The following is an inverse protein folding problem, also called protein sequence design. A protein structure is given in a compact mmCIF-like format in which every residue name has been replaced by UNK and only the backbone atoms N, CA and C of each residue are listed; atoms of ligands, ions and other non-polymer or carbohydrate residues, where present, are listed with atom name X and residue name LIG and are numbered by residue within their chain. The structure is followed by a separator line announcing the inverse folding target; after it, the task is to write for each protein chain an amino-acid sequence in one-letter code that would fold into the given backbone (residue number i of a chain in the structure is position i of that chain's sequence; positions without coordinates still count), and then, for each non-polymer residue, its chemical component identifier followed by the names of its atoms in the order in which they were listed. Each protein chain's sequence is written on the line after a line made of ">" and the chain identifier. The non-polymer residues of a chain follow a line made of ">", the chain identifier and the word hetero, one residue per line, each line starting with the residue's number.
data_IF_226654010848
#
_entry.id   IF_226654010848
#
_cell.length_a   1.000
_cell.length_b   1.000
_cell.length_c   1.000
_cell.angle_alpha   90.00
_cell.angle_beta   90.00
_cell.angle_gamma   90.00
#
_symmetry.space_group_name_H-M   'P 1'
#
loop_
_entity.id
_entity.type
_entity.pdbx_description
1 polymer ?
#
# COMPACT_ATOMS: atom_id res chain seq x y z
N UNK A 1 8.24 20.13 -5.38
CA UNK A 1 9.57 20.30 -5.33
C UNK A 1 9.62 18.32 -6.08
N UNK A 2 10.91 17.95 -7.27
CA UNK A 2 11.08 17.09 -7.71
C UNK A 2 12.47 16.31 -7.04
N UNK A 3 12.27 15.44 -6.46
CA UNK A 3 13.51 14.66 -6.39
C UNK A 3 13.64 13.33 -6.43
N UNK A 4 14.70 12.68 -6.94
CA UNK A 4 15.00 11.54 -7.31
C UNK A 4 15.95 10.25 -6.43
N UNK A 5 15.60 9.48 -5.87
CA UNK A 5 16.15 8.73 -4.31
C UNK A 5 16.18 7.44 -4.85
N UNK A 6 17.61 6.87 -5.32
CA UNK A 6 18.08 5.85 -4.71
C UNK A 6 17.45 4.78 -4.15
N UNK A 7 17.58 3.35 -4.17
CA UNK A 7 16.89 2.35 -3.23
C UNK A 7 18.20 2.54 -2.24
N UNK A 8 17.91 2.21 -1.02
CA UNK A 8 19.08 1.97 0.32
C UNK A 8 18.91 0.87 0.65
N UNK A 9 17.85 -0.21 -0.14
CA UNK A 9 17.51 -1.40 0.16
C UNK A 9 17.02 -2.10 -0.94
N UNK A 10 17.50 -3.02 -1.36
CA UNK A 10 16.31 -4.02 -2.51
C UNK A 10 16.49 -5.74 -1.89
N UNK A 11 14.76 -5.76 -2.12
CA UNK A 11 14.66 -7.35 -1.73
C UNK A 11 14.18 -8.21 -2.78
N UNK A 12 14.66 -8.89 -3.21
CA UNK A 12 14.12 -9.71 -4.60
C UNK A 12 13.12 -10.78 -4.27
N UNK A 13 11.67 -10.57 -4.79
CA UNK A 13 10.73 -11.69 -4.53
C UNK A 13 10.55 -12.40 -5.60
N UNK A 14 9.84 -13.52 -4.96
CA UNK A 14 9.32 -14.68 -6.14
C UNK A 14 7.94 -14.07 -6.06
N UNK A 15 7.54 -13.68 -6.97
CA UNK A 15 5.86 -12.95 -7.53
C UNK A 15 6.46 -13.04 -8.90
N UNK A 16 4.54 -13.12 -9.25
CA UNK A 16 4.60 -12.96 -10.90
C UNK A 16 3.79 -11.77 -10.74
N UNK A 17 3.52 -11.20 -10.35
CA UNK A 17 2.48 -10.15 -10.29
C UNK A 17 2.31 -9.55 -8.71
N UNK A 18 3.61 -9.03 -8.76
CA UNK A 18 3.75 -7.89 -7.09
C UNK A 18 2.70 -6.95 -7.52
N UNK A 19 1.92 -6.28 -6.07
CA UNK A 19 1.10 -5.91 -5.93
C UNK A 19 0.67 -4.82 -4.71
N UNK A 20 0.27 -5.56 -3.75
CA UNK A 20 0.11 -4.78 -2.64
C UNK A 20 1.28 -4.47 -1.48
N UNK A 21 1.45 -3.85 -0.12
CA UNK A 21 2.25 -4.12 0.58
C UNK A 21 1.96 -3.41 2.00
N UNK A 22 2.34 -3.87 2.69
CA UNK A 22 2.26 -3.36 3.91
C UNK A 22 2.94 -4.10 5.36
N UNK A 23 3.46 -2.82 6.18
CA UNK A 23 4.71 -3.24 7.32
C UNK A 23 3.73 -3.16 8.49
N UNK A 24 3.77 -4.40 9.22
CA UNK A 24 3.03 -4.89 10.71
C UNK A 24 4.11 -4.45 11.95
N UNK A 25 4.93 -3.87 12.00
CA UNK A 25 5.91 -3.73 12.71
C UNK A 25 7.29 -4.52 13.06
N UNK A 26 6.80 -5.69 12.53
CA UNK A 26 8.03 -6.85 12.19
C UNK A 26 8.50 -6.99 10.98
N UNK A 27 7.72 -7.30 9.88
CA UNK A 27 7.53 -7.95 8.77
C UNK A 27 7.00 -7.26 7.81
N UNK A 28 7.37 -7.11 6.69
CA UNK A 28 6.79 -6.99 5.29
C UNK A 28 5.89 -7.84 4.87
N UNK A 29 4.56 -7.44 4.48
CA UNK A 29 3.53 -8.08 4.07
C UNK A 29 3.38 -8.05 2.29
N UNK A 30 3.80 -8.77 1.32
CA UNK A 30 3.23 -8.46 -0.09
C UNK A 30 2.67 -9.17 -0.62
N UNK A 31 1.38 -8.75 -1.70
CA UNK A 31 0.50 -9.66 -2.59
C UNK A 31 0.94 -9.92 -3.68
N UNK A 32 1.11 -11.10 -3.92
CA UNK A 32 0.79 -12.28 -5.25
C UNK A 32 -0.16 -11.89 -6.32
N UNK A 33 -0.61 -11.37 -6.95
CA UNK A 33 -1.94 -11.30 -8.05
C UNK A 33 -1.61 -12.54 -8.95
N UNK A 34 -1.11 -12.90 -9.37
CA UNK A 34 -0.85 -13.98 -10.07
C UNK A 34 -0.82 -15.51 -9.49
N UNK A 35 -0.28 -15.47 -8.85
CA UNK A 35 0.03 -17.15 -7.61
C UNK A 35 -1.46 -17.05 -6.44
N UNK A 36 -2.14 -15.95 -6.83
CA UNK A 36 -3.27 -15.89 -5.42
C UNK A 36 -2.80 -16.36 -3.84
N UNK A 37 -1.71 -15.41 -3.56
CA UNK A 37 -1.00 -15.57 -2.27
C UNK A 37 -0.48 -14.26 -1.80
N UNK A 38 -0.58 -14.15 -0.53
CA UNK A 38 0.04 -13.23 0.32
C UNK A 38 1.31 -13.85 1.10
N UNK A 39 2.30 -12.97 1.22
CA UNK A 39 3.92 -13.62 1.41
C UNK A 39 4.22 -12.68 3.05
N UNK A 40 4.53 -12.80 3.71
CA UNK A 40 5.33 -11.92 4.79
C UNK A 40 6.57 -12.48 4.37
N UNK A 41 7.72 -11.67 4.92
CA UNK A 41 9.12 -11.59 4.73
C UNK A 41 9.68 -10.48 5.64
N UNK A 42 10.90 -11.43 6.03
CA UNK A 42 11.59 -10.78 7.10
C UNK A 42 12.65 -9.45 6.32
N UNK A 43 12.61 -8.08 6.51
CA UNK A 43 13.22 -7.09 5.91
C UNK A 43 14.94 -7.32 6.40
N UNK A 44 15.19 -7.74 7.23
CA UNK A 44 16.49 -7.63 7.47
C UNK A 44 17.41 -8.74 6.52
N UNK A 45 16.79 -9.55 6.44
CA UNK A 45 17.29 -11.12 6.08
C UNK A 45 16.87 -11.12 4.20
N UNK A 46 15.69 -10.75 4.10
CA UNK A 46 14.71 -11.04 2.70
C UNK A 46 14.00 -12.78 3.34
N UNK A 47 14.30 -13.04 4.13
CA UNK A 47 13.71 -14.55 4.08
C UNK A 47 11.60 -14.84 4.16
N UNK A 48 11.46 -15.37 3.61
CA UNK A 48 10.24 -15.87 3.78
C UNK A 48 9.70 -16.06 4.75
N UNK A 49 9.20 -15.23 6.10
CA UNK A 49 8.57 -16.27 7.09
C UNK A 49 6.79 -16.87 6.87
N UNK A 50 6.43 -16.54 5.97
CA UNK A 50 5.00 -16.82 5.83
C UNK A 50 4.37 -16.70 4.00
N UNK A 51 2.95 -17.65 4.03
CA UNK A 51 2.47 -17.90 3.07
C UNK A 51 1.06 -17.83 2.94
N UNK A 52 0.38 -17.31 2.50
CA UNK A 52 -0.87 -17.51 2.76
C UNK A 52 -1.52 -17.72 1.48
N UNK A 53 -1.98 -18.95 1.23
CA UNK A 53 -3.78 -18.58 -0.18
C UNK A 53 -4.56 -17.39 0.07
N UNK A 54 -4.35 -16.42 -1.32
CA UNK A 54 -5.20 -15.69 -1.01
C UNK A 54 -6.11 -15.54 -2.30
N UNK A 55 -7.19 -16.70 -3.04
CA UNK A 55 -7.70 -16.54 -3.99
C UNK A 55 -8.46 -15.24 -4.83
N UNK A 56 -7.98 -14.69 -5.72
CA UNK A 56 -8.86 -13.47 -6.07
C UNK A 56 -7.76 -11.98 -5.91
N UNK A 57 -6.87 -12.24 -5.18
CA UNK A 57 -5.86 -10.84 -4.91
C UNK A 57 -5.85 -9.84 -6.18
N UNK A 58 -5.99 -8.85 -5.90
CA UNK A 58 -6.14 -7.78 -6.59
C UNK A 58 -5.14 -6.77 -6.86
N UNK A 59 -5.05 -5.69 -6.01
CA UNK A 59 -4.24 -4.51 -5.53
C UNK A 59 -3.42 -4.37 -4.35
N UNK A 60 -3.82 -3.58 -3.27
CA UNK A 60 -3.19 -3.34 -2.24
C UNK A 60 -3.58 -4.13 -1.22
N UNK A 61 -2.47 -4.54 0.21
CA UNK A 61 -3.67 -4.95 1.08
C UNK A 61 -2.50 -4.04 2.39
N UNK A 62 -3.59 -3.74 3.45
CA UNK A 62 -3.10 -3.59 4.87
C UNK A 62 -3.19 -4.58 6.03
N UNK A 63 -2.84 -4.55 7.04
CA UNK A 63 -2.71 -4.81 8.35
C UNK A 63 -3.72 -3.77 9.67
N UNK A 64 -4.03 -3.96 10.12
CA UNK A 64 -5.57 -3.53 11.54
C UNK A 64 -5.77 -4.47 12.12
N UNK A 65 -5.55 -4.16 13.63
CA UNK A 65 -6.39 -4.83 14.62
C UNK A 65 -5.61 -6.38 14.77
N UNK A 66 -4.65 -6.75 14.18
CA UNK A 66 -3.99 -8.14 14.21
C UNK A 66 -4.11 -8.81 13.28
N UNK A 67 -5.03 -8.51 12.29
CA UNK A 67 -5.85 -9.10 11.05
C UNK A 67 -4.89 -8.28 9.48
N UNK A 68 -4.84 -8.55 8.64
CA UNK A 68 -4.63 -8.15 6.85
C UNK A 68 -6.15 -7.99 6.13
N UNK A 69 -6.07 -7.01 5.60
CA UNK A 69 -7.34 -6.36 4.97
C UNK A 69 -6.66 -6.48 3.30
N UNK A 70 -7.02 -7.34 2.60
CA UNK A 70 -6.41 -7.23 1.24
C UNK A 70 -7.36 -6.77 0.38
N UNK A 71 -7.43 -6.06 -0.61
CA UNK A 71 -8.18 -5.73 -1.81
C UNK A 71 -8.23 -7.07 -2.57
N UNK A 72 -10.16 -7.66 -2.76
CA UNK A 72 -9.49 -8.86 -3.24
C UNK A 72 -10.88 -9.01 -4.27
N UNK A 73 -10.85 -9.97 -5.46
CA UNK A 73 -11.90 -10.23 -6.24
C UNK A 73 -12.52 -9.08 -7.57
N UNK A 74 -13.15 -9.33 -8.29
CA UNK A 74 -13.81 -8.66 -9.49
C UNK A 74 -14.64 -7.52 -9.05
N UNK A 75 -15.19 -7.18 -7.59
CA UNK A 75 -15.52 -5.63 -7.23
C UNK A 75 -14.48 -5.02 -6.19
N UNK A 76 -13.37 -5.70 -6.09
CA UNK A 76 -12.36 -4.90 -5.54
C UNK A 76 -12.92 -4.98 -3.99
N UNK A 77 -13.37 -5.90 -3.57
CA UNK A 77 -13.81 -5.91 -2.26
C UNK A 77 -12.57 -5.80 -1.54
N UNK A 78 -12.97 -5.43 0.00
CA UNK A 78 -12.21 -5.21 1.07
C UNK A 78 -12.26 -6.94 2.17
N UNK A 79 -10.90 -8.01 2.07
CA UNK A 79 -11.37 -9.25 2.30
C UNK A 79 -10.41 -9.41 3.70
N UNK A 80 -10.53 -9.51 4.91
CA UNK A 80 -10.50 -9.27 6.19
C UNK A 80 -9.60 -10.98 6.49
N UNK A 81 -8.35 -10.62 6.72
CA UNK A 81 -7.89 -12.37 6.56
C UNK A 81 -7.01 -12.16 7.91
N UNK A 82 -7.18 -13.47 8.91
CA UNK A 82 -6.28 -14.00 10.00
C UNK A 82 -4.77 -13.80 9.37
N UNK A 83 -3.87 -13.45 10.04
CA UNK A 83 -2.35 -13.91 8.98
C UNK A 83 -2.40 -15.32 9.92
N UNK A 84 -2.47 -15.75 11.35
CA UNK A 84 -2.23 -16.99 11.78
C UNK A 84 -3.08 -18.17 11.06
N UNK A 85 -4.62 -18.56 11.01
CA UNK A 85 -4.76 -19.25 10.12
C UNK A 85 -4.89 -19.28 8.24
N UNK A 86 -4.72 -18.14 8.10
CA UNK A 86 -5.17 -17.71 6.62
C UNK A 86 -6.27 -17.63 6.07
N UNK A 87 -7.60 -17.87 6.99
CA UNK A 87 -8.29 -17.85 7.05
C UNK A 87 -9.57 -16.34 6.74
N UNK A 88 -10.51 -16.34 5.85
CA UNK A 88 -10.61 -15.03 5.32
C UNK A 88 -11.89 -14.54 6.75
N UNK A 89 -11.79 -13.69 7.50
CA UNK A 89 -12.58 -13.90 8.84
C UNK A 89 -14.00 -12.87 8.26
N UNK A 90 -13.66 -11.40 7.15
CA UNK A 90 -14.88 -10.70 6.83
C UNK A 90 -14.15 -10.30 5.61
N UNK A 91 -15.96 -9.83 5.23
CA UNK A 91 -15.37 -9.39 4.09
C UNK A 91 -16.56 -8.00 3.60
N UNK A 92 -16.12 -7.24 3.21
CA UNK A 92 -16.92 -5.47 3.00
C UNK A 92 -16.82 -5.27 1.54
N UNK A 93 -17.75 -4.78 1.11
CA UNK A 93 -17.54 -4.02 -0.22
C UNK A 93 -16.56 -3.03 -0.56
N UNK A 94 -16.18 -2.95 -1.85
CA UNK A 94 -15.71 -1.29 -2.35
C UNK A 94 -16.38 -0.32 -1.69
N UNK A 95 -15.55 0.98 -1.26
CA UNK A 95 -16.89 1.86 -0.76
C UNK A 95 -16.83 2.76 -1.59
N UNK A 96 -16.76 2.64 -2.94
CA UNK A 96 -16.91 3.34 -3.72
C UNK A 96 -16.91 2.57 -5.24
N UNK A 97 -18.47 1.71 -5.01
CA UNK A 97 -18.78 0.47 -6.51
C UNK A 97 -18.77 0.86 -7.60
N UNK A 98 -17.77 -0.30 -8.56
CA UNK A 98 -17.26 0.66 -9.69
C UNK A 98 -16.32 0.88 -10.09
N UNK A 99 -15.80 1.95 -9.11
CA UNK A 99 -14.65 2.33 -8.89
C UNK A 99 -12.97 1.43 -8.60
N UNK A 100 -12.04 1.83 -9.23
CA UNK A 100 -10.69 0.75 -9.36
C UNK A 100 -9.47 1.59 -8.05
N UNK A 101 -10.11 0.72 -6.89
CA UNK A 101 -9.44 0.61 -5.78
C UNK A 101 -8.00 -0.04 -5.59
N UNK A 102 -6.71 1.00 -5.70
CA UNK A 102 -5.59 0.54 -5.70
C UNK A 102 -4.84 0.43 -4.44
N UNK A 103 -4.93 1.64 -3.46
CA UNK A 103 -4.88 1.64 -2.47
C UNK A 103 -5.50 1.57 -1.35
N UNK A 104 -4.51 1.15 -0.68
CA UNK A 104 -5.30 1.07 1.31
C UNK A 104 -4.10 0.60 1.82
N UNK A 105 -4.61 1.50 3.16
CA UNK A 105 -3.85 1.88 4.50
C UNK A 105 -4.63 1.89 5.68
N UNK A 106 -4.12 1.10 6.87
CA UNK A 106 -5.16 1.46 8.18
C UNK A 106 -4.11 2.40 9.37
N UNK A 107 -4.05 3.40 9.67
CA UNK A 107 -4.02 4.04 10.80
C UNK A 107 -4.42 4.46 11.77
N UNK A 108 -4.38 4.76 12.58
CA UNK A 108 -4.81 5.76 13.82
C UNK A 108 -5.84 6.67 13.24
N UNK A 109 -6.19 7.09 12.10
CA UNK A 109 -6.72 8.46 11.97
C UNK A 109 -7.92 7.44 11.03
N UNK A 110 -7.89 6.34 10.59
CA UNK A 110 -8.72 5.21 10.24
C UNK A 110 -8.57 4.73 8.88
N UNK A 111 -9.03 4.52 7.90
CA UNK A 111 -8.62 3.37 6.25
C UNK A 111 -8.84 4.29 5.33
N UNK A 112 -7.39 4.82 4.98
CA UNK A 112 -7.46 5.27 3.42
C UNK A 112 -7.61 4.06 2.47
N UNK A 113 -7.99 5.10 1.63
CA UNK A 113 -8.79 3.91 0.31
C UNK A 113 -8.15 4.94 -1.08
N UNK A 114 -7.27 4.21 -1.47
CA UNK A 114 -6.73 5.17 -3.27
C UNK A 114 -7.83 4.61 -4.19
N UNK A 115 -7.92 5.17 -5.16
CA UNK A 115 -8.84 4.74 -6.95
C UNK A 115 -7.83 5.66 -7.59
N UNK A 116 -7.72 4.66 -8.69
CA UNK A 116 -6.40 5.11 -9.79
C UNK A 116 -7.62 5.79 -11.02
N UNK A 117 -8.43 5.15 -11.01
CA UNK A 117 -9.21 6.40 -11.99
C UNK A 117 -10.17 7.56 -11.69
N UNK A 118 -10.53 7.77 -10.16
CA UNK A 118 -10.74 9.14 -9.68
C UNK A 118 -9.70 10.04 -9.61
N UNK A 119 -8.44 9.52 -9.39
CA UNK A 119 -7.32 10.22 -9.04
C UNK A 119 -7.65 10.73 -7.80
N UNK A 120 -8.30 10.33 -6.56
CA UNK A 120 -8.48 10.47 -4.53
C UNK A 120 -7.72 9.65 -4.15
N UNK A 121 -7.97 9.91 -3.09
CA UNK A 121 -7.79 9.00 -1.91
C UNK A 121 -8.54 9.43 -0.53
N UNK A 122 -9.11 8.69 -0.39
CA UNK A 122 -10.55 8.59 0.95
C UNK A 122 -9.82 8.32 2.32
N UNK A 123 -10.20 9.14 3.57
CA UNK A 123 -9.68 8.84 4.55
C UNK A 123 -11.58 8.54 4.89
N UNK A 124 -11.41 7.10 5.46
CA UNK A 124 -12.69 6.38 5.97
C UNK A 124 -12.92 6.04 7.60
N UNK A 125 -13.86 5.75 8.25
CA UNK A 125 -14.06 5.51 9.29
C UNK A 125 -14.01 3.90 9.11
N UNK A 126 -13.16 2.76 10.01
CA UNK A 126 -12.52 1.40 9.73
C UNK A 126 -13.68 0.89 10.06
N UNK A 127 -14.80 1.04 10.93
CA UNK A 127 -16.49 0.31 11.58
C UNK A 127 -17.51 0.22 10.55
N UNK A 128 -17.08 1.41 9.84
CA UNK A 128 -19.05 1.59 8.53
C UNK A 128 -18.23 2.00 7.39
N UNK A 129 -17.05 2.61 7.43
CA UNK A 129 -16.89 2.44 5.77
C UNK A 129 -17.23 3.94 5.40
N UNK A 130 -17.44 5.06 6.48
CA UNK A 130 -18.02 6.31 6.10
C UNK A 130 -17.03 7.17 5.69
N UNK A 131 -17.36 7.58 4.52
CA UNK A 131 -16.05 8.79 4.16
C UNK A 131 -16.02 9.97 5.24
N UNK A 132 -15.41 10.54 5.79
CA UNK A 132 -14.68 11.31 6.54
C UNK A 132 -13.98 12.23 5.81
N UNK A 133 -13.44 12.38 4.66
CA UNK A 133 -12.88 13.44 3.73
C UNK A 133 -11.98 12.73 2.77
N UNK A 134 -11.69 13.86 1.49
CA UNK A 134 -11.16 13.27 0.13
C UNK A 134 -10.42 13.86 -0.18
N UNK A 135 -8.85 13.70 -0.62
CA UNK A 135 -7.86 14.01 -0.94
C UNK A 135 -7.89 14.01 -2.46
N UNK A 136 -7.50 15.27 -3.34
CA UNK A 136 -7.21 14.95 -4.88
C UNK A 136 -5.92 15.00 -4.79
N UNK A 137 -5.87 13.68 -6.14
CA UNK A 137 -4.05 13.34 -6.50
C UNK A 137 -3.85 14.07 -7.75
N UNK A 138 -3.00 14.59 -8.15
CA UNK A 138 -2.88 15.30 -9.40
C UNK A 138 -2.04 13.70 -10.60
N UNK A 139 -1.47 12.69 -9.85
CA UNK A 139 -1.28 11.11 -10.62
C UNK A 139 -2.03 10.38 -10.17
N UNK A 140 -3.14 9.47 -10.92
CA UNK A 140 -3.08 8.13 -10.57
C UNK A 140 -2.65 6.97 -9.50
N UNK A 141 -3.76 6.73 -8.44
CA UNK A 141 -3.27 6.33 -7.33
C UNK A 141 -3.11 4.51 -7.46
N UNK A 142 -1.51 3.92 -7.42
CA UNK A 142 -1.33 2.64 -7.48
C UNK A 142 -1.32 1.79 -6.07
N UNK A 143 -0.92 2.76 -4.92
CA UNK A 143 -0.86 2.35 -3.31
C UNK A 143 -0.70 3.48 -2.77
N UNK A 144 -0.87 3.43 -1.65
CA UNK A 144 -1.34 4.28 -0.16
C UNK A 144 -0.77 4.03 0.75
N UNK A 145 0.75 4.71 1.46
CA UNK A 145 0.63 4.49 2.84
C UNK A 145 0.67 5.68 3.49
N UNK A 146 0.51 6.07 5.43
CA UNK A 146 0.43 7.53 5.63
C UNK A 146 1.31 7.59 7.19
N UNK A 147 2.34 8.67 6.90
CA UNK A 147 2.80 8.66 8.97
C UNK A 147 1.66 9.52 9.06
N UNK A 148 1.87 10.20 10.70
CA UNK A 148 0.54 10.98 11.34
C UNK A 148 0.51 12.39 10.83
N UNK A 149 1.36 12.83 9.58
CA UNK A 149 1.24 14.35 9.13
C UNK A 149 1.51 14.45 7.58
N UNK A 150 1.83 12.86 7.01
CA UNK A 150 1.96 13.12 5.18
C UNK A 150 1.29 11.76 4.85
N UNK A 151 0.58 11.79 3.88
CA UNK A 151 -0.33 11.14 3.14
C UNK A 151 1.04 10.59 2.00
N UNK A 152 1.27 9.01 1.76
CA UNK A 152 2.31 8.94 0.77
C UNK A 152 1.21 8.24 -0.97
N UNK A 153 1.15 8.67 -1.97
CA UNK A 153 0.84 7.39 -2.70
C UNK A 153 1.67 7.03 -3.96
N UNK A 154 1.75 5.97 -4.66
CA UNK A 154 2.83 5.51 -5.55
C UNK A 154 1.68 6.03 -6.76
N UNK A 155 2.86 6.46 -8.10
CA UNK A 155 2.05 6.83 -9.76
C UNK A 155 3.04 5.59 -10.07
N UNK A 156 2.42 4.18 -10.72
CA UNK A 156 2.70 3.50 -11.44
C UNK A 156 3.48 4.00 -12.85
N UNK A 157 2.75 4.43 -13.52
CA UNK A 157 3.08 4.53 -14.74
C UNK A 157 4.26 6.02 -14.38
N UNK A 158 4.13 6.74 -13.66
CA UNK A 158 4.72 7.95 -13.53
C UNK A 158 6.75 7.94 -13.01
N UNK A 159 6.45 6.26 -12.55
CA UNK A 159 7.78 5.75 -11.20
C UNK A 159 7.87 7.16 -10.38
N UNK A 160 7.03 7.36 -9.42
CA UNK A 160 6.92 8.53 -8.74
C UNK A 160 6.35 7.93 -7.23
N UNK A 161 6.70 7.93 -6.44
CA UNK A 161 6.47 8.44 -4.86
C UNK A 161 5.87 9.57 -4.41
N UNK A 162 4.52 10.48 -4.46
CA UNK A 162 4.45 11.52 -4.21
C UNK A 162 3.29 11.78 -2.72
N UNK A 163 3.79 12.72 -2.00
CA UNK A 163 3.40 13.24 -0.86
C UNK A 163 2.71 14.60 -0.61
N UNK A 164 1.56 14.23 0.04
CA UNK A 164 0.50 14.85 0.75
C UNK A 164 0.93 15.59 1.86
N UNK A 165 0.45 16.52 2.68
CA UNK A 165 0.64 16.91 3.70
C UNK A 165 -0.76 16.80 3.73
N UNK A 166 -1.09 16.32 5.47
CA UNK A 166 -2.61 15.88 5.86
C UNK A 166 -3.04 17.11 6.46
N UNK A 167 -2.30 18.61 6.52
CA UNK A 167 -2.48 19.92 7.54
C UNK A 167 -3.57 20.79 6.16
N UNK A 168 -2.71 20.48 5.24
CA UNK A 168 -3.15 21.50 4.12
C UNK A 168 -4.05 21.01 2.80
N UNK A 169 -3.73 19.44 2.76
CA UNK A 169 -3.70 18.94 1.38
C UNK A 169 -2.65 18.86 0.45
N UNK A 170 -1.94 19.69 0.25
CA UNK A 170 -0.87 20.22 -0.81
C UNK A 170 -0.26 18.89 -0.83
N UNK A 171 0.22 18.89 -2.17
CA UNK A 171 1.25 18.01 -2.51
C UNK A 171 2.34 18.62 -2.35
N UNK A 172 3.31 18.32 -1.92
CA UNK A 172 4.63 18.79 -1.01
C UNK A 172 5.74 18.52 -1.87
N UNK A 173 5.89 16.96 -2.30
CA UNK A 173 7.25 16.56 -2.80
C UNK A 173 6.58 15.77 -3.69
N UNK A 174 7.68 14.93 -4.74
CA UNK A 174 7.27 14.13 -5.77
C UNK A 174 8.90 13.32 -6.06
N UNK A 175 8.99 12.04 -5.48
CA UNK A 175 9.90 11.62 -5.55
C UNK A 175 9.79 10.44 -6.93
N UNK A 176 10.84 10.53 -7.70
CA UNK A 176 11.00 9.63 -9.03
C UNK A 176 12.23 8.47 -8.18
N UNK A 177 11.07 7.11 -8.36
CA UNK A 177 11.86 6.13 -7.88
C UNK A 177 12.29 5.25 -9.38
N UNK A 178 12.97 4.16 -8.80
CA UNK A 178 13.24 3.12 -9.87
C UNK A 178 12.01 2.12 -10.14
N UNK A 179 11.49 1.76 -11.22
CA UNK A 179 10.38 0.58 -11.72
C UNK A 179 9.45 1.08 -12.10
N UNK A 180 8.45 0.22 -11.50
CA UNK A 180 6.85 0.98 -11.50
C UNK A 180 6.73 0.81 -10.11
N UNK A 181 6.40 1.50 -9.24
CA UNK A 181 5.90 1.32 -7.80
C UNK A 181 4.38 0.86 -7.92
N UNK A 182 3.86 -0.10 -6.83
CA UNK A 182 2.35 -0.49 -6.74
C UNK A 182 2.17 -0.13 -5.26
N UNK A 183 1.75 -1.38 -4.33
CA UNK A 183 1.63 -0.83 -3.09
C UNK A 183 3.25 -0.55 -2.02
N UNK A 184 2.74 0.12 -1.81
CA UNK A 184 3.65 0.91 -0.41
C UNK A 184 3.26 0.72 0.94
N UNK A 185 4.36 0.72 1.92
CA UNK A 185 4.64 0.77 3.13
C UNK A 185 5.80 1.94 4.09
N UNK A 186 4.68 2.66 4.90
CA UNK A 186 5.69 3.44 5.86
C UNK A 186 6.18 2.56 6.99
N UNK A 187 7.66 2.08 7.26
CA UNK A 187 8.00 1.42 8.53
C UNK A 187 8.08 2.17 9.40
N UNK A 188 7.85 3.19 9.58
CA UNK A 188 8.76 4.51 10.53
C UNK A 188 9.50 5.38 9.99
N UNK A 189 10.76 4.67 9.19
CA UNK A 189 11.94 5.47 8.46
C UNK A 189 11.88 5.48 7.77
N UNK A 190 11.59 4.41 6.32
CA UNK A 190 12.03 4.32 5.47
C UNK A 190 10.08 4.09 4.75
N UNK A 191 10.20 4.94 3.13
CA UNK A 191 8.89 4.28 2.46
C UNK A 191 9.59 2.71 1.88
N UNK A 192 8.99 1.85 2.02
CA UNK A 192 8.96 0.27 0.95
C UNK A 192 7.78 0.30 -0.53
N UNK A 193 8.21 -0.30 -1.66
CA UNK A 193 7.81 -0.26 -2.47
C UNK A 193 7.84 -1.05 -3.35
N UNK A 194 6.49 -1.72 -4.16
CA UNK A 194 6.49 -3.30 -4.60
C UNK A 194 7.42 -2.35 -5.95
N UNK A 195 7.48 -3.07 -6.62
CA UNK A 195 8.45 -2.75 -8.01
C UNK A 195 8.11 -4.03 -8.91
N UNK A 196 6.85 -3.39 -9.86
CA UNK A 196 6.27 -4.53 -10.44
C UNK A 196 7.32 -4.85 -11.55
N UNK A 197 8.22 -3.92 -11.99
CA UNK A 197 9.02 -4.20 -13.35
C UNK A 197 9.86 -5.33 -12.46
N UNK A 198 10.44 -5.37 -11.74
CA UNK A 198 11.73 -6.00 -11.18
C UNK A 198 11.19 -7.04 -10.31
N UNK A 199 10.51 -7.64 -9.74
CA UNK A 199 9.99 -7.79 -8.47
C UNK A 199 10.87 -8.17 -7.45
N UNK A 200 11.22 -6.76 -7.03
CA UNK A 200 11.52 -6.65 -5.97
C UNK A 200 10.57 -5.27 -4.82
N UNK A 201 10.87 -5.87 -3.56
CA UNK A 201 10.45 -4.89 -2.82
C UNK A 201 11.93 -3.71 -2.51
N UNK A 202 11.82 -2.51 -2.79
CA UNK A 202 12.48 -1.66 -2.74
C UNK A 202 12.22 -0.14 -1.74
N UNK A 203 13.48 -0.12 -0.56
CA UNK A 203 13.27 0.78 0.07
C UNK A 203 13.75 2.22 -0.11
N UNK A 204 13.59 3.13 0.09
CA UNK A 204 13.98 4.42 0.02
C UNK A 204 13.70 5.44 1.30
N UNK A 205 14.75 6.64 1.36
CA UNK A 205 14.87 7.31 2.31
C UNK A 205 13.54 9.08 1.72
N UNK A 206 12.59 9.39 2.50
CA UNK A 206 11.89 10.54 1.72
C UNK A 206 12.63 11.85 2.76
N UNK A 207 12.88 12.34 2.00
CA UNK A 207 13.43 13.63 3.64
C UNK A 207 12.10 14.39 3.87
N UNK A 208 12.22 14.54 4.97
CA UNK A 208 11.31 15.37 5.64
C UNK A 208 10.12 14.47 6.34
N UNK A 209 10.44 13.28 5.97
CA UNK A 209 9.09 12.39 6.30
C UNK A 209 9.47 11.80 7.61
N UNK A 210 10.83 11.09 7.47
CA UNK A 210 11.35 11.05 9.52
C UNK A 210 11.19 12.02 9.96
N UNK A 211 10.72 11.88 11.27
CA UNK A 211 11.03 12.78 12.48
C UNK A 211 9.28 13.46 12.86
N UNK A 212 8.81 12.97 11.98
CA UNK A 212 7.21 13.64 12.37
C UNK A 212 5.85 12.75 12.88
#
# INVERSE_FOLDING_TARGET
>A
MVYAAGSVRDIPVRALRLCGLTWTGQSLWYSDAMNDEIVALDPASGEVLRRIPCPGVRTDLTATGGNLVQVAGEHRALRTIDPDSGQTVGVRGNPRPGHVLCGLEATRHGLWTGYEDLRVIDLRDPEDLRLITTFQTRRPVAGVTASDRYLAYADYRGATINLIDLDDGAEVLSVTVHGNPTGIAWDGTLIWYCDFATFQLRAIEVPGIAGS
#
